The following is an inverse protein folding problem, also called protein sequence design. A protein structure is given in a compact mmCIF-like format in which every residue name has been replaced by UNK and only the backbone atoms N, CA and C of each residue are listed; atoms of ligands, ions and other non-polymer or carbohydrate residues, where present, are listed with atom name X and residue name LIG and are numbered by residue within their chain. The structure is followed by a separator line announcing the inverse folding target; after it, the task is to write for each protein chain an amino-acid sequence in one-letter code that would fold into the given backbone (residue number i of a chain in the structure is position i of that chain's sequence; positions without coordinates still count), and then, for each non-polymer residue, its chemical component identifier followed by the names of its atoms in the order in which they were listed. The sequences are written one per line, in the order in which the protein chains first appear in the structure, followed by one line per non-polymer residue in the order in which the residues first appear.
data_IF_731601453693
#
_entry.id   IF_731601453693
#
_cell.length_a   1.000
_cell.length_b   1.000
_cell.length_c   1.000
_cell.angle_alpha   90.00
_cell.angle_beta   90.00
_cell.angle_gamma   90.00
#
_symmetry.space_group_name_H-M   'P 1'
#
loop_
_entity.id
_entity.type
_entity.pdbx_description
1 polymer ?
#
# COMPACT_ATOMS: atom_id res chain seq x y z
N UNK A 1 5.78 -32.14 -73.04
CA UNK A 1 5.50 -30.68 -72.24
C UNK A 1 4.31 -30.54 -72.60
N UNK A 2 3.57 -30.47 -71.38
CA UNK A 2 3.61 -28.98 -70.68
C UNK A 2 3.46 -29.12 -69.02
N UNK A 3 4.46 -28.55 -68.35
CA UNK A 3 4.60 -28.79 -66.83
C UNK A 3 3.19 -27.20 -66.62
N UNK A 4 3.04 -27.65 -65.39
CA UNK A 4 2.01 -26.64 -64.30
C UNK A 4 1.82 -27.66 -63.17
N UNK A 5 2.88 -27.13 -62.03
CA UNK A 5 2.78 -27.71 -60.97
C UNK A 5 2.35 -26.08 -60.32
N UNK A 6 1.76 -26.33 -58.81
CA UNK A 6 1.63 -24.97 -57.71
C UNK A 6 0.33 -24.03 -58.14
N UNK A 7 -0.01 -23.44 -57.07
CA UNK A 7 -0.29 -24.01 -55.26
C UNK A 7 -1.49 -24.57 -54.89
N UNK A 8 -1.86 -25.24 -53.77
CA UNK A 8 -2.49 -25.31 -52.68
C UNK A 8 -2.42 -23.72 -52.32
N UNK A 9 -3.72 -23.08 -52.37
CA UNK A 9 -4.00 -21.81 -51.46
C UNK A 9 -3.94 -22.18 -50.14
N UNK A 10 -2.91 -21.31 -49.31
CA UNK A 10 -2.64 -21.88 -47.76
C UNK A 10 -3.23 -20.23 -48.40
N UNK A 11 -4.46 -20.38 -47.39
CA UNK A 11 -5.39 -19.31 -46.74
C UNK A 11 -4.46 -18.13 -45.64
N UNK A 12 -3.72 -17.40 -45.95
CA UNK A 12 -2.75 -16.58 -45.17
C UNK A 12 -4.15 -15.84 -44.41
N UNK A 13 -4.50 -15.98 -43.14
CA UNK A 13 -5.11 -15.39 -42.28
C UNK A 13 -4.95 -14.40 -41.68
N UNK A 14 -4.91 -13.15 -42.98
CA UNK A 14 -4.25 -11.73 -42.11
C UNK A 14 -4.73 -11.59 -40.78
N UNK A 15 -4.08 -11.68 -39.81
CA UNK A 15 -5.20 -11.04 -38.69
C UNK A 15 -5.69 -9.80 -38.70
N UNK A 16 -6.69 -9.69 -38.95
CA UNK A 16 -7.50 -8.53 -39.11
C UNK A 16 -7.22 -7.41 -38.56
N UNK A 17 -6.89 -6.01 -39.05
CA UNK A 17 -6.46 -5.47 -38.23
C UNK A 17 -7.69 -4.11 -37.00
N UNK A 18 -8.50 -4.83 -37.42
CA UNK A 18 -10.14 -4.71 -36.10
C UNK A 18 -9.69 -5.66 -34.68
N UNK A 19 -9.25 -6.76 -34.91
CA UNK A 19 -8.80 -7.58 -33.34
C UNK A 19 -7.46 -6.86 -32.87
N UNK A 20 -6.66 -6.17 -33.25
CA UNK A 20 -5.55 -5.47 -33.08
C UNK A 20 -5.95 -4.12 -32.45
N UNK A 21 -6.72 -3.22 -32.71
CA UNK A 21 -7.63 -2.20 -32.69
C UNK A 21 -8.15 -2.54 -31.15
N UNK A 22 -9.11 -3.30 -31.05
CA UNK A 22 -9.56 -3.56 -29.83
C UNK A 22 -8.66 -4.70 -28.86
N UNK A 23 -7.71 -5.27 -29.40
CA UNK A 23 -6.61 -6.21 -28.12
C UNK A 23 -6.49 -4.61 -27.55
N UNK A 24 -5.29 -3.19 -28.16
CA UNK A 24 -4.70 -2.34 -27.86
C UNK A 24 -6.38 -1.40 -27.11
N UNK A 25 -7.24 -1.15 -27.40
CA UNK A 25 -8.03 -0.42 -25.98
C UNK A 25 -8.13 -1.51 -25.28
N UNK A 26 -8.37 -2.62 -24.94
CA UNK A 26 -8.14 -3.45 -24.09
C UNK A 26 -6.85 -3.29 -22.62
N UNK A 27 -5.92 -3.31 -23.20
CA UNK A 27 -4.87 -3.20 -22.95
C UNK A 27 -4.73 -2.19 -22.37
N UNK A 28 -4.92 -1.15 -22.78
CA UNK A 28 -4.99 0.13 -22.23
C UNK A 28 -5.85 0.52 -21.12
N UNK A 29 -7.25 0.27 -21.46
CA UNK A 29 -8.72 0.37 -20.32
C UNK A 29 -8.11 -0.34 -19.30
N UNK A 30 -7.55 -1.47 -19.60
CA UNK A 30 -6.81 -2.45 -17.97
C UNK A 30 -5.28 -1.55 -17.61
N UNK A 31 -4.61 -1.32 -18.17
CA UNK A 31 -3.52 -0.43 -17.63
C UNK A 31 -4.02 0.75 -17.00
N UNK A 32 -5.07 1.33 -17.62
CA UNK A 32 -5.54 2.54 -16.51
C UNK A 32 -6.38 2.03 -15.12
N UNK A 33 -7.20 1.26 -15.05
CA UNK A 33 -7.04 0.68 -14.03
C UNK A 33 -6.27 -0.06 -12.54
N UNK A 34 -5.01 -0.42 -13.30
CA UNK A 34 -4.02 -0.64 -12.14
C UNK A 34 -3.51 0.13 -12.09
N UNK A 35 -3.41 1.83 -12.60
CA UNK A 35 -2.83 2.51 -12.51
C UNK A 35 -4.04 3.30 -11.59
N UNK A 36 -5.04 3.65 -11.81
CA UNK A 36 -5.64 4.15 -10.58
C UNK A 36 -5.90 3.18 -9.42
N UNK A 37 -5.92 1.88 -9.62
CA UNK A 37 -5.37 1.03 -7.77
C UNK A 37 -4.48 1.45 -7.47
N UNK A 38 -3.40 1.68 -8.08
CA UNK A 38 -1.87 1.74 -7.03
C UNK A 38 -1.56 3.39 -6.73
N UNK A 39 -2.12 4.14 -7.56
CA UNK A 39 -2.78 5.86 -6.96
C UNK A 39 -3.70 5.64 -5.94
N UNK A 40 -4.99 4.77 -5.46
CA UNK A 40 -5.56 4.97 -4.63
C UNK A 40 -5.25 3.86 -3.53
N UNK A 41 -4.26 3.06 -3.85
CA UNK A 41 -3.32 2.63 -2.38
C UNK A 41 -2.70 3.51 -2.15
N UNK A 42 -1.92 4.06 -2.43
CA UNK A 42 -0.84 5.29 -2.19
C UNK A 42 -1.98 6.00 -1.27
N UNK A 43 -2.64 6.60 -1.92
CA UNK A 43 -3.60 8.15 -1.31
C UNK A 43 -4.07 7.37 -0.16
N UNK A 44 -4.54 6.00 0.27
CA UNK A 44 -5.01 5.64 1.38
C UNK A 44 -3.94 6.00 2.17
N UNK A 45 -2.64 5.44 2.15
CA UNK A 45 -1.20 4.98 2.89
C UNK A 45 -1.10 6.55 3.28
N UNK A 46 -1.63 7.78 2.52
CA UNK A 46 -0.65 8.67 2.84
C UNK A 46 -1.62 9.98 4.01
N UNK A 47 -3.37 9.32 3.34
CA UNK A 47 -4.22 9.96 4.56
C UNK A 47 -4.68 8.83 5.55
N UNK A 48 -4.00 8.13 6.03
CA UNK A 48 -3.69 7.17 7.21
C UNK A 48 -3.92 7.47 8.32
N UNK A 49 -2.60 8.60 8.75
CA UNK A 49 -2.62 9.36 9.26
C UNK A 49 -2.03 10.73 9.51
N UNK A 50 -2.50 11.82 10.57
CA UNK A 50 -2.32 12.83 10.35
C UNK A 50 -0.83 13.28 10.08
N UNK A 51 -0.40 14.38 9.44
CA UNK A 51 0.64 15.42 9.68
C UNK A 51 1.05 15.58 10.98
N UNK A 52 2.53 15.35 11.41
CA UNK A 52 2.97 15.76 12.22
C UNK A 52 4.10 16.48 12.27
N UNK A 53 4.72 16.74 10.65
CA UNK A 53 5.86 17.76 10.60
C UNK A 53 5.66 19.17 11.21
N UNK A 54 4.87 19.97 11.39
CA UNK A 54 4.01 21.28 12.03
C UNK A 54 4.03 21.46 13.59
N UNK A 55 3.94 20.16 14.41
CA UNK A 55 4.19 20.13 15.87
C UNK A 55 4.85 20.33 16.68
N UNK A 56 4.43 21.00 17.87
CA UNK A 56 5.57 21.29 18.15
C UNK A 56 6.22 19.72 19.35
N UNK A 57 7.15 19.44 19.82
CA UNK A 57 7.79 18.35 20.09
C UNK A 57 7.08 17.89 21.64
N UNK A 58 6.54 18.67 22.40
CA UNK A 58 5.24 18.39 23.09
C UNK A 58 3.96 17.77 22.15
N UNK A 59 3.31 17.90 21.64
CA UNK A 59 2.38 17.92 20.81
C UNK A 59 2.77 16.34 20.20
N UNK A 60 3.80 16.29 19.49
CA UNK A 60 4.58 14.51 19.30
C UNK A 60 4.64 13.51 20.18
N UNK A 61 5.04 14.25 21.56
CA UNK A 61 5.39 13.34 22.43
C UNK A 61 3.93 12.80 23.42
N UNK A 62 2.58 14.12 23.15
CA UNK A 62 1.49 13.52 23.24
C UNK A 62 0.81 12.56 22.49
N UNK A 63 1.44 13.04 21.11
CA UNK A 63 0.83 11.51 19.69
C UNK A 63 1.54 10.14 20.40
N UNK A 64 2.60 10.14 20.59
CA UNK A 64 3.15 9.14 21.14
C UNK A 64 2.49 8.35 22.53
N UNK A 65 2.28 8.77 23.23
CA UNK A 65 1.76 8.85 24.09
C UNK A 65 -0.15 7.48 23.89
N UNK A 66 -0.90 8.58 23.29
CA UNK A 66 -2.06 8.49 22.81
C UNK A 66 -1.72 6.96 22.02
N UNK A 67 -0.73 6.91 20.91
CA UNK A 67 -0.56 5.46 20.15
C UNK A 67 0.05 4.59 21.16
N UNK A 68 0.86 4.31 22.18
CA UNK A 68 0.89 3.76 23.17
C UNK A 68 0.07 3.15 24.22
N UNK A 69 -0.75 4.26 24.49
CA UNK A 69 -2.59 3.54 24.84
C UNK A 69 -2.63 2.54 24.71
N UNK A 70 -3.09 3.01 23.12
CA UNK A 70 -3.93 1.66 22.34
C UNK A 70 -3.33 0.71 22.07
N UNK A 71 -2.09 0.32 22.44
CA UNK A 71 -1.07 -0.65 22.15
C UNK A 71 -2.12 -2.43 22.57
N UNK A 72 -2.07 -3.32 21.54
CA UNK A 72 -3.13 -4.28 21.37
C UNK A 72 -1.98 -5.87 21.59
N UNK A 73 -0.26 -5.48 21.45
CA UNK A 73 0.37 -6.46 21.20
C UNK A 73 0.30 -7.40 20.36
N UNK A 74 -0.74 -7.10 19.47
CA UNK A 74 -0.77 -8.25 18.31
C UNK A 74 0.54 -8.46 17.72
N UNK A 75 1.05 -9.56 18.16
CA UNK A 75 2.73 -10.52 17.76
C UNK A 75 2.11 -11.11 16.09
N UNK A 76 1.07 -11.42 15.70
CA UNK A 76 0.39 -11.70 14.22
C UNK A 76 1.17 -11.06 13.33
N UNK A 77 1.26 -9.27 13.51
CA UNK A 77 1.66 -8.02 13.10
C UNK A 77 3.07 -8.12 12.69
N UNK A 78 3.96 -8.50 13.63
CA UNK A 78 5.17 -8.31 13.46
C UNK A 78 6.13 -8.79 13.11
N UNK A 79 5.58 -9.63 11.71
CA UNK A 79 6.53 -10.00 11.24
C UNK A 79 5.59 -10.02 9.10
N UNK A 80 6.64 -9.94 8.40
CA UNK A 80 6.23 -9.89 7.17
C UNK A 80 6.99 -10.56 6.05
N UNK A 81 5.93 -11.42 5.45
CA UNK A 81 6.41 -12.18 4.68
C UNK A 81 5.83 -12.09 3.13
N UNK A 82 6.69 -12.37 1.71
CA UNK A 82 6.45 -12.24 0.52
C UNK A 82 6.89 -13.18 -0.25
N UNK A 83 6.51 -14.25 -0.70
CA UNK A 83 6.87 -14.98 -2.05
C UNK A 83 6.09 -15.04 -3.19
N UNK A 84 7.62 -14.51 -4.38
CA UNK A 84 7.05 -14.42 -5.91
C UNK A 84 6.23 -13.19 -6.27
N UNK A 85 6.81 -11.79 -5.60
CA UNK A 85 5.56 -10.95 -5.15
C UNK A 85 3.83 -10.86 -4.44
N UNK A 86 3.83 -12.17 -3.73
CA UNK A 86 2.27 -12.51 -2.94
C UNK A 86 2.83 -12.55 -1.57
N UNK A 87 1.88 -11.99 -0.96
CA UNK A 87 2.37 -11.90 0.42
C UNK A 87 1.61 -10.40 1.12
N UNK A 88 2.92 -10.45 2.54
CA UNK A 88 2.42 -8.97 3.78
C UNK A 88 3.66 -8.37 3.47
N UNK A 89 4.02 -6.78 3.67
CA UNK A 89 4.89 -6.20 3.74
C UNK A 89 4.58 -4.81 4.12
N UNK A 90 5.52 -4.51 5.42
CA UNK A 90 5.61 -2.85 6.14
C UNK A 90 5.46 -1.69 4.83
N UNK A 91 4.68 -0.93 4.98
CA UNK A 91 4.01 0.73 4.17
C UNK A 91 4.18 1.65 5.59
N UNK A 92 5.21 2.55 4.96
CA UNK A 92 5.75 3.89 6.01
C UNK A 92 4.13 4.53 5.69
N UNK A 93 3.66 4.61 6.56
CA UNK A 93 1.97 5.64 6.71
C UNK A 93 2.85 7.25 7.27
N UNK A 94 3.54 7.13 8.51
CA UNK A 94 3.90 8.33 9.51
C UNK A 94 6.03 8.33 9.77
N UNK A 95 6.34 9.04 9.97
CA UNK A 95 7.21 9.19 11.20
C UNK A 95 7.21 10.33 11.79
N UNK A 96 7.74 10.44 13.24
CA UNK A 96 7.74 11.81 13.76
C UNK A 96 9.02 11.50 14.74
N UNK A 97 9.45 12.95 14.62
CA UNK A 97 10.94 12.94 15.81
C UNK A 97 10.09 12.92 16.85
N UNK A 98 10.85 12.23 18.09
CA UNK A 98 9.78 12.31 19.81
C UNK A 98 11.44 12.09 20.60
N UNK A 99 11.54 12.87 21.40
CA UNK A 99 12.88 12.85 22.31
C UNK A 99 13.89 12.79 21.56
N UNK A 100 14.40 13.35 20.60
CA UNK A 100 15.53 13.36 19.66
C UNK A 100 15.31 11.35 19.24
N UNK A 101 14.85 11.08 18.61
CA UNK A 101 14.75 9.54 18.24
C UNK A 101 13.62 9.74 17.16
N UNK A 102 13.66 9.36 16.19
CA UNK A 102 13.18 8.79 15.30
C UNK A 102 11.92 7.87 15.38
N UNK A 103 10.70 7.96 15.03
CA UNK A 103 9.20 6.82 15.14
C UNK A 103 8.76 6.79 14.26
N UNK A 104 8.20 5.73 13.55
CA UNK A 104 7.97 5.15 12.16
C UNK A 104 5.99 4.56 12.96
N UNK A 105 5.09 4.63 11.78
CA UNK A 105 3.99 4.42 11.80
C UNK A 105 4.31 3.62 10.60
N UNK A 106 3.79 1.65 10.41
CA UNK A 106 3.72 1.22 9.33
C UNK A 106 2.48 0.45 9.60
N UNK A 107 2.04 0.49 8.21
CA UNK A 107 0.72 -0.38 7.67
C UNK A 107 1.47 -1.81 7.73
N UNK A 108 1.00 -2.93 7.79
CA UNK A 108 1.26 -3.84 6.94
C UNK A 108 -0.06 -4.09 6.55
N UNK A 109 0.40 -4.65 5.35
CA UNK A 109 -0.82 -4.62 3.74
C UNK A 109 -0.08 -6.03 3.03
N UNK A 110 -1.18 -6.46 2.37
CA UNK A 110 -0.91 -7.47 1.69
C UNK A 110 -0.92 -6.89 0.16
N UNK A 111 0.26 -7.40 -0.50
CA UNK A 111 0.93 -7.38 -1.33
C UNK A 111 0.61 -8.21 -2.63
N UNK A 112 0.01 -8.13 -4.01
CA UNK A 112 0.05 -8.93 -4.93
C UNK A 112 0.91 -8.55 -6.46
N UNK A 113 1.94 -9.26 -6.86
CA UNK A 113 2.79 -9.04 -8.38
C UNK A 113 3.42 -7.63 -7.41
N UNK A 114 3.79 -7.99 -6.25
CA UNK A 114 4.94 -6.87 -5.62
C UNK A 114 4.36 -5.09 -5.28
N UNK A 115 2.98 -5.33 -5.70
CA UNK A 115 2.08 -3.91 -5.86
C UNK A 115 1.41 -3.86 -4.18
N UNK A 116 1.20 -3.44 -3.72
CA UNK A 116 -0.03 -3.02 -2.33
C UNK A 116 -1.42 -3.15 -2.85
N UNK A 117 -1.93 -3.62 -1.59
CA UNK A 117 -3.28 -3.71 -1.91
C UNK A 117 -3.81 -2.47 -0.72
N UNK A 118 -4.96 -1.87 -0.92
CA UNK A 118 -5.27 -0.80 0.07
C UNK A 118 -5.76 -1.97 0.95
N UNK A 119 -5.56 -3.14 1.50
CA UNK A 119 -6.09 -3.81 2.50
C UNK A 119 -5.08 -3.56 3.74
N UNK A 120 -5.16 -3.10 4.32
CA UNK A 120 -4.14 -2.88 5.93
C UNK A 120 -4.96 -4.07 6.74
N UNK A 121 -3.78 -4.71 7.14
CA UNK A 121 -3.85 -6.10 7.86
C UNK A 121 -3.85 -5.50 9.58
N UNK A 122 -3.09 -4.35 9.60
CA UNK A 122 -2.71 -3.89 10.94
C UNK A 122 -1.67 -2.57 10.87
N UNK A 123 -1.20 -2.20 12.26
CA UNK A 123 -0.14 -0.67 12.31
C UNK A 123 0.48 -1.23 13.05
N UNK A 124 1.93 -1.17 12.96
CA UNK A 124 3.24 -0.88 13.94
C UNK A 124 3.30 0.40 14.34
N UNK A 125 3.85 0.69 15.71
CA UNK A 125 4.58 1.86 16.32
C UNK A 125 5.89 0.93 16.63
N UNK A 126 6.92 1.51 16.04
CA UNK A 126 8.44 1.40 16.34
C UNK A 126 9.35 2.37 15.81
N UNK A 127 10.65 1.80 16.34
CA UNK A 127 11.69 3.01 15.79
C UNK A 127 12.43 2.77 14.62
N UNK A 128 12.40 0.97 14.51
CA UNK A 128 12.85 0.31 12.74
C UNK A 128 11.69 -1.15 13.01
N UNK A 129 12.41 -1.49 11.82
CA UNK A 129 11.38 -2.92 11.65
C UNK A 129 11.43 -4.06 12.72
N UNK A 130 12.80 -3.82 13.17
CA UNK A 130 13.33 -4.99 14.38
C UNK A 130 13.16 -4.33 15.93
N UNK A 131 12.96 -3.25 16.11
CA UNK A 131 12.49 -2.41 16.90
C UNK A 131 11.11 -1.97 17.24
N UNK A 132 9.87 -3.04 17.33
CA UNK A 132 8.43 -2.78 17.97
C UNK A 132 8.01 -2.11 19.00
N UNK A 133 7.30 -0.86 18.99
CA UNK A 133 7.23 -0.39 20.66
C UNK A 133 5.53 -0.77 20.97
N UNK A 134 5.10 -0.82 19.16
CA UNK A 134 3.03 -1.22 20.14
C UNK A 134 2.81 -1.73 18.30
N UNK A 135 1.74 -1.84 18.66
CA UNK A 135 1.03 -3.06 17.77
C UNK A 135 -0.73 -2.18 17.83
N UNK A 136 -1.20 -2.65 16.58
CA UNK A 136 -3.05 -1.84 16.35
C UNK A 136 -3.73 -2.67 15.35
N UNK A 137 -4.74 -3.37 15.71
CA UNK A 137 -5.80 -3.29 14.80
C UNK A 137 -6.15 -2.04 13.81
N UNK A 138 -6.83 -2.46 13.00
CA UNK A 138 -7.25 -1.12 12.45
C UNK A 138 -8.68 -0.84 12.91
N UNK A 139 -9.07 -1.14 13.91
CA UNK A 139 -10.29 -0.58 14.81
C UNK A 139 -9.43 0.31 15.91
N UNK A 140 -8.30 -0.07 16.92
CA UNK A 140 -7.80 0.15 17.62
C UNK A 140 -6.62 1.74 16.52
N UNK A 141 -6.43 1.58 16.10
CA UNK A 141 -5.42 2.71 15.35
C UNK A 141 -6.70 3.55 15.17
N UNK A 142 -7.85 3.60 14.44
CA UNK A 142 -8.82 4.58 14.24
C UNK A 142 -9.20 5.30 15.15
N UNK A 143 -9.35 4.40 16.57
CA UNK A 143 -9.38 5.36 17.65
C UNK A 143 -8.68 6.03 18.14
N UNK A 144 -7.38 5.70 18.30
CA UNK A 144 -6.28 6.02 18.91
C UNK A 144 -6.13 8.03 18.03
N UNK A 145 -6.36 7.59 16.31
CA UNK A 145 -6.09 8.68 15.22
C UNK A 145 -7.07 9.59 15.83
N UNK A 146 -8.58 9.47 16.42
CA UNK A 146 -9.60 10.22 16.84
C UNK A 146 -9.22 10.68 17.87
N UNK A 147 -8.67 10.44 18.67
CA UNK A 147 -8.12 10.84 19.75
C UNK A 147 -7.24 12.34 19.43
N UNK A 148 -6.28 11.45 18.77
CA UNK A 148 -4.61 12.31 18.26
C UNK A 148 -5.83 13.73 17.83
N UNK A 149 -6.37 13.89 16.92
CA UNK A 149 -7.03 14.34 16.16
C UNK A 149 -8.16 15.49 17.16
N UNK A 150 -8.81 14.74 18.01
CA UNK A 150 -9.63 16.23 18.88
C UNK A 150 -8.89 16.14 19.85
N UNK A 151 -7.71 15.59 20.83
CA UNK A 151 -6.99 16.71 21.59
C UNK A 151 -5.79 16.93 21.48
N UNK A 152 -5.10 16.50 20.42
CA UNK A 152 -3.92 17.43 20.16
C UNK A 152 -3.96 18.10 18.67
N UNK A 153 -4.24 17.84 17.71
CA UNK A 153 -4.43 18.70 16.29
C UNK A 153 -5.71 19.63 16.37
N UNK A 154 -6.75 20.00 16.82
CA UNK A 154 -7.79 21.06 17.26
C UNK A 154 -7.21 22.00 18.29
N UNK A 155 -6.52 21.28 19.25
CA UNK A 155 -5.74 22.58 19.62
C UNK A 155 -4.79 23.83 19.05
#
# INVERSE_FOLDING_TARGET
MVAGDVPDTEEVTVPTENENIESKIAIFAFGTVIIGFIAYTIFKIFTAFPKTNHLTDEQRSRILKILMKYDEGKNGLFSAYRMNGVGTGYYKVRSMMVDNEKVYIYAKMFSILYIPTPITLGYLLCYNKDKILASFSNAAFKEAKKEIEETVLHL
#
